data_IF_250899979366
#
_entry.id   IF_250899979366
#
_cell.length_a   1.000
_cell.length_b   1.000
_cell.length_c   1.000
_cell.angle_alpha   90.00
_cell.angle_beta   90.00
_cell.angle_gamma   90.00
#
_symmetry.space_group_name_H-M   'P 1'
#
loop_
_entity.id
_entity.type
_entity.pdbx_description
1 polymer ?
#
# COMPACT_ATOMS: atom_id res chain seq x y z
N UNK A 1 24.93 -10.49 36.24
CA UNK A 1 24.33 -9.87 35.18
C UNK A 1 23.03 -9.46 35.14
N UNK A 2 22.63 -8.32 35.47
CA UNK A 2 21.14 -8.02 35.52
C UNK A 2 20.18 -8.26 34.50
N UNK A 3 19.15 -9.14 34.15
CA UNK A 3 18.43 -9.28 33.28
C UNK A 3 17.85 -8.00 33.61
N UNK A 4 17.47 -7.31 32.27
CA UNK A 4 16.93 -6.37 32.03
C UNK A 4 15.63 -6.72 31.20
N UNK A 5 14.31 -7.02 32.34
CA UNK A 5 13.26 -7.14 31.65
C UNK A 5 12.69 -5.67 31.26
N UNK A 6 12.14 -6.51 29.57
CA UNK A 6 11.90 -5.41 28.93
C UNK A 6 10.67 -5.08 29.29
N UNK A 7 10.95 -3.95 29.80
CA UNK A 7 9.53 -2.88 30.23
C UNK A 7 7.96 -3.10 29.43
N UNK A 8 8.59 -3.34 28.31
CA UNK A 8 7.24 -3.65 27.44
C UNK A 8 6.85 -4.98 27.66
N UNK A 9 5.25 -5.05 27.68
CA UNK A 9 4.68 -6.54 27.69
C UNK A 9 3.41 -6.27 27.12
N UNK A 10 3.78 -7.15 25.88
CA UNK A 10 2.49 -7.19 24.66
C UNK A 10 1.38 -7.90 25.10
N UNK A 11 1.75 -8.63 26.21
CA UNK A 11 0.27 -9.08 26.90
C UNK A 11 -0.49 -8.07 27.73
N UNK A 12 0.02 -7.38 28.09
CA UNK A 12 -0.62 -5.87 28.58
C UNK A 12 -1.88 -4.97 27.82
N UNK A 13 -1.15 -4.80 26.34
CA UNK A 13 -1.21 -4.01 25.45
C UNK A 13 -2.85 -4.90 24.66
N UNK A 14 -4.06 -4.39 24.84
CA UNK A 14 -5.15 -5.16 24.28
C UNK A 14 -5.09 -5.13 22.86
N UNK A 15 -4.54 -4.43 22.16
CA UNK A 15 -4.31 -4.49 20.95
C UNK A 15 -3.57 -5.88 20.30
N UNK A 16 -2.83 -5.88 21.08
CA UNK A 16 -2.20 -7.69 20.78
C UNK A 16 -2.84 -8.58 21.33
N UNK A 17 -3.76 -8.35 22.31
CA UNK A 17 -4.87 -9.32 22.21
C UNK A 17 -5.87 -9.93 20.97
N UNK A 18 -6.00 -9.06 19.76
CA UNK A 18 -7.35 -9.31 19.04
C UNK A 18 -6.43 -10.89 18.23
N UNK A 19 -7.84 -11.27 17.94
CA UNK A 19 -7.48 -12.93 17.14
C UNK A 19 -7.11 -12.72 15.83
N UNK A 20 -7.12 -11.50 15.31
CA UNK A 20 -6.29 -11.11 13.91
C UNK A 20 -4.85 -11.28 14.09
N UNK A 21 -3.69 -10.88 15.79
CA UNK A 21 -2.31 -10.87 15.89
C UNK A 21 -2.63 -12.08 15.85
N UNK A 22 -1.20 -12.75 15.07
CA UNK A 22 -0.10 -13.47 15.21
C UNK A 22 1.48 -13.46 15.14
N UNK A 23 1.68 -13.74 16.63
CA UNK A 23 3.32 -13.40 16.80
C UNK A 23 3.76 -14.91 17.08
N UNK A 24 4.65 -14.98 16.11
CA UNK A 24 5.85 -15.99 16.56
C UNK A 24 6.61 -16.04 17.34
N UNK A 25 7.28 -14.91 17.87
CA UNK A 25 8.51 -14.65 18.57
C UNK A 25 8.00 -13.43 19.50
N UNK A 26 7.14 -13.56 20.26
CA UNK A 26 6.66 -12.23 21.24
C UNK A 26 7.96 -11.51 21.98
N UNK A 27 8.37 -12.45 22.52
CA UNK A 27 9.72 -11.47 23.57
C UNK A 27 10.89 -11.16 22.56
N UNK A 28 10.92 -11.07 21.42
CA UNK A 28 11.42 -10.59 20.68
C UNK A 28 11.16 -9.10 20.07
N UNK A 29 9.80 -9.57 19.63
CA UNK A 29 8.41 -7.85 19.45
C UNK A 29 8.75 -7.73 20.84
N UNK A 30 8.86 -8.00 22.05
CA UNK A 30 9.29 -6.26 23.08
C UNK A 30 10.00 -6.10 23.11
N UNK A 31 11.04 -6.20 23.02
CA UNK A 31 12.84 -5.84 22.29
C UNK A 31 12.83 -5.13 21.42
N UNK A 32 12.00 -5.21 20.11
CA UNK A 32 12.10 -4.24 19.40
C UNK A 32 11.36 -2.91 19.64
N UNK A 33 10.29 -3.37 20.38
CA UNK A 33 9.12 -1.69 20.59
C UNK A 33 9.90 -1.14 21.78
N UNK A 34 10.63 -1.88 22.70
CA UNK A 34 11.26 -1.46 23.45
C UNK A 34 12.68 -0.57 22.94
N UNK A 35 13.18 -1.28 21.96
CA UNK A 35 13.91 -0.61 21.37
C UNK A 35 13.70 1.10 20.54
N UNK A 36 12.28 0.92 19.77
CA UNK A 36 11.56 1.80 18.94
C UNK A 36 11.28 2.78 19.96
N UNK A 37 10.98 2.59 21.41
CA UNK A 37 10.63 3.76 22.45
C UNK A 37 11.48 4.54 23.20
N UNK A 38 12.71 3.69 23.19
CA UNK A 38 14.59 3.85 23.76
C UNK A 38 14.95 4.88 22.42
N UNK A 39 14.39 4.74 21.34
CA UNK A 39 15.04 5.39 20.08
C UNK A 39 14.19 6.70 19.77
N UNK A 40 12.84 6.99 20.12
CA UNK A 40 11.84 8.04 19.89
C UNK A 40 11.59 8.06 18.91
N UNK A 41 11.35 9.74 18.94
CA UNK A 41 10.70 10.14 17.25
C UNK A 41 11.71 10.58 16.58
N UNK A 42 12.82 11.20 17.19
CA UNK A 42 14.23 11.28 16.29
C UNK A 42 14.69 9.95 15.42
N UNK A 43 14.74 8.91 15.77
CA UNK A 43 15.41 7.73 14.94
C UNK A 43 14.03 6.88 14.76
N UNK A 44 12.93 7.06 14.17
CA UNK A 44 11.90 6.63 13.42
C UNK A 44 11.96 6.70 12.77
N UNK A 45 11.74 6.18 11.56
CA UNK A 45 11.29 6.23 9.89
C UNK A 45 10.41 4.86 9.55
N UNK A 46 9.22 5.37 8.85
CA UNK A 46 7.93 3.95 8.60
C UNK A 46 8.65 4.08 6.93
N UNK A 47 8.22 2.61 7.06
CA UNK A 47 8.60 2.11 5.40
C UNK A 47 7.48 1.48 5.26
N UNK A 48 6.82 1.62 4.78
CA UNK A 48 5.12 0.98 4.15
C UNK A 48 4.80 0.61 2.68
N UNK A 49 4.00 -0.04 2.74
CA UNK A 49 3.22 -0.36 1.29
C UNK A 49 1.85 0.12 1.58
N UNK A 50 0.87 0.81 0.04
CA UNK A 50 -0.21 1.44 -0.11
C UNK A 50 -0.87 0.46 -0.14
N UNK A 51 -1.21 -0.15 -1.57
CA UNK A 51 -2.46 -1.49 -1.45
C UNK A 51 -2.28 -2.62 -0.80
N UNK A 52 -3.37 -2.70 -0.15
CA UNK A 52 -4.09 -3.61 0.75
C UNK A 52 -3.16 -3.37 2.24
N UNK A 53 -1.77 -2.62 2.75
CA UNK A 53 -1.24 -2.46 3.92
C UNK A 53 -1.96 -0.96 4.17
N UNK A 54 -2.12 -0.05 3.41
CA UNK A 54 -2.65 1.72 4.16
C UNK A 54 -4.07 1.44 3.57
N UNK A 55 -4.40 1.06 2.04
CA UNK A 55 -5.71 0.49 1.80
C UNK A 55 -6.65 -0.76 2.10
N UNK A 56 -7.56 -0.36 2.58
CA UNK A 56 -8.43 -1.71 3.09
C UNK A 56 -8.50 -3.51 2.04
N UNK A 57 -8.37 -4.61 2.35
CA UNK A 57 -8.53 -5.71 1.53
C UNK A 57 -10.14 -5.59 1.11
N UNK A 58 -10.99 -5.66 1.71
CA UNK A 58 -11.79 -6.02 1.02
C UNK A 58 -12.94 -5.29 2.25
N UNK A 59 -14.12 -4.57 2.20
CA UNK A 59 -15.22 -3.66 2.83
C UNK A 59 -16.73 -4.33 2.44
N UNK A 60 -17.53 -4.74 3.35
CA UNK A 60 -19.07 -5.38 3.29
C UNK A 60 -18.83 -6.12 2.89
N UNK A 61 -18.25 -7.29 2.43
CA UNK A 61 -17.96 -8.52 1.72
C UNK A 61 -17.15 -8.25 0.41
N UNK A 62 -17.71 -7.06 -0.15
CA UNK A 62 -16.60 -6.54 -1.69
C UNK A 62 -15.19 -6.26 -1.60
N UNK A 63 -14.22 -6.83 -2.29
CA UNK A 63 -13.01 -6.62 -2.92
C UNK A 63 -12.62 -5.19 -2.59
N UNK A 64 -11.92 -4.43 -2.22
CA UNK A 64 -11.34 -2.85 -2.17
C UNK A 64 -10.88 -3.10 -3.86
N UNK A 65 -10.43 -1.91 -4.53
CA UNK A 65 -9.93 -1.93 -5.72
C UNK A 65 -8.61 -1.67 -5.29
N UNK A 66 -7.55 -1.70 -6.06
CA UNK A 66 -5.70 -1.58 -5.69
C UNK A 66 -5.98 -0.15 -6.78
N UNK A 67 -4.77 0.58 -6.46
CA UNK A 67 -4.26 2.05 -7.30
C UNK A 67 -5.12 1.80 -8.93
N UNK A 68 -4.57 0.04 -9.21
CA UNK A 68 -5.05 -0.26 -10.68
C UNK A 68 -6.09 -0.03 -10.87
N UNK A 69 -6.75 -0.76 -10.11
CA UNK A 69 -8.06 -1.26 -10.01
C UNK A 69 -8.54 0.37 -10.31
N UNK A 70 -8.31 1.14 -9.80
CA UNK A 70 -9.21 2.10 -9.52
C UNK A 70 -9.23 2.99 -10.65
N UNK A 71 -7.77 2.63 -11.53
CA UNK A 71 -7.68 3.18 -13.45
C UNK A 71 -8.93 2.46 -13.70
N UNK A 72 -8.40 1.00 -14.11
CA UNK A 72 -9.27 -0.09 -14.37
C UNK A 72 -10.88 0.39 -14.57
N UNK A 73 -11.33 0.77 -13.46
CA UNK A 73 -12.84 0.49 -13.24
C UNK A 73 -13.44 2.52 -13.62
N UNK A 74 -12.46 3.28 -13.99
CA UNK A 74 -12.72 4.40 -14.26
C UNK A 74 -13.54 4.73 -15.45
N UNK A 75 -14.58 5.75 -15.37
CA UNK A 75 -15.84 5.91 -16.75
C UNK A 75 -14.72 5.96 -18.17
N UNK A 76 -13.91 6.28 -17.98
CA UNK A 76 -12.70 6.78 -18.93
C UNK A 76 -12.07 5.65 -19.68
N UNK A 77 -11.99 4.58 -19.16
CA UNK A 77 -11.81 3.12 -19.79
C UNK A 77 -12.94 2.35 -19.96
N UNK A 78 -12.80 1.69 -21.96
CA UNK A 78 -13.83 1.45 -22.10
C UNK A 78 -13.85 0.08 -21.88
N UNK A 79 -15.33 -0.37 -21.79
CA UNK A 79 -15.56 -1.54 -21.79
C UNK A 79 -14.68 -2.68 -22.43
N UNK A 80 -14.24 -2.50 -23.32
CA UNK A 80 -13.50 -3.40 -24.24
C UNK A 80 -11.97 -3.64 -22.99
N UNK A 81 -11.28 -2.79 -23.12
CA UNK A 81 -10.13 -2.41 -22.50
C UNK A 81 -10.26 -3.03 -21.10
N UNK A 82 -11.57 -2.57 -20.04
CA UNK A 82 -11.63 -3.10 -19.34
C UNK A 82 -11.99 -4.58 -19.28
N UNK A 83 -12.46 -5.25 -20.13
CA UNK A 83 -12.84 -6.98 -20.61
C UNK A 83 -11.53 -7.70 -20.45
N UNK A 84 -10.01 -6.97 -21.42
CA UNK A 84 -9.10 -6.98 -21.33
C UNK A 84 -8.10 -7.34 -20.40
N UNK A 85 -8.39 -6.04 -19.53
CA UNK A 85 -7.91 -6.20 -18.07
C UNK A 85 -7.99 -6.79 -17.03
N UNK A 86 -9.02 -7.13 -17.23
CA UNK A 86 -9.84 -8.07 -16.33
C UNK A 86 -9.05 -9.79 -16.67
N UNK A 87 -9.23 -10.26 -18.07
CA UNK A 87 -8.64 -11.32 -18.29
C UNK A 87 -7.11 -11.34 -18.29
N UNK A 88 -6.49 -10.62 -18.19
CA UNK A 88 -4.78 -10.56 -17.72
C UNK A 88 -5.03 -10.65 -16.34
N UNK A 89 -5.65 -9.99 -15.39
CA UNK A 89 -6.16 -9.82 -13.89
C UNK A 89 -5.93 -11.75 -13.65
N UNK A 90 -6.75 -12.22 -14.34
CA UNK A 90 -7.45 -13.25 -13.73
C UNK A 90 -6.52 -14.88 -14.29
N UNK A 91 -5.62 -14.16 -15.28
CA UNK A 91 -4.43 -15.29 -15.59
C UNK A 91 -3.52 -15.12 -14.56
N UNK A 92 -2.96 -13.96 -15.00
CA UNK A 92 -1.93 -13.29 -13.92
C UNK A 92 -1.92 -13.91 -12.56
N UNK A 93 -2.96 -13.01 -11.54
CA UNK A 93 -2.98 -13.07 -10.51
C UNK A 93 -3.16 -14.39 -10.16
N UNK A 94 -3.48 -15.48 -10.85
CA UNK A 94 -3.70 -17.22 -10.04
C UNK A 94 -1.93 -17.47 -10.40
N UNK A 95 -0.93 -16.71 -10.92
CA UNK A 95 0.23 -17.29 -11.22
C UNK A 95 1.09 -16.30 -9.82
N UNK A 96 0.68 -15.29 -9.64
CA UNK A 96 1.05 -14.66 -8.15
C UNK A 96 0.90 -15.02 -6.84
N UNK A 97 -0.54 -16.05 -6.75
CA UNK A 97 -0.66 -16.68 -5.76
C UNK A 97 -0.78 -18.11 -5.35
N UNK A 98 -0.09 -18.22 -6.41
CA UNK A 98 0.57 -19.59 -6.58
C UNK A 98 1.48 -20.48 -5.95
N UNK A 99 1.12 -21.02 -4.71
CA UNK A 99 2.06 -21.67 -3.88
C UNK A 99 3.01 -22.36 -4.04
N UNK A 100 3.09 -23.00 -5.35
CA UNK A 100 4.63 -23.85 -6.10
C UNK A 100 5.32 -23.10 -6.67
N UNK A 101 4.97 -22.35 -7.31
CA UNK A 101 6.44 -21.34 -7.94
C UNK A 101 6.63 -20.79 -7.00
N UNK A 102 8.30 -20.67 -7.75
CA UNK A 102 9.26 -19.57 -6.95
C UNK A 102 9.47 -18.39 -7.18
N UNK A 103 9.80 -17.11 -6.14
CA UNK A 103 9.83 -16.13 -6.82
C UNK A 103 10.11 -15.83 -8.02
N UNK A 104 11.20 -16.30 -8.24
CA UNK A 104 12.53 -16.02 -9.15
C UNK A 104 10.91 -16.65 -10.69
N UNK A 105 10.58 -17.74 -10.64
CA UNK A 105 9.66 -18.08 -11.91
C UNK A 105 9.16 -17.41 -11.97
N UNK A 106 8.39 -16.51 -10.78
CA UNK A 106 6.93 -15.43 -11.23
C UNK A 106 7.04 -14.42 -11.53
N UNK A 107 8.93 -13.76 -11.47
CA UNK A 107 8.83 -12.69 -11.84
C UNK A 107 9.08 -12.24 -12.87
N UNK A 108 9.38 -12.86 -14.45
CA UNK A 108 8.86 -12.96 -15.79
C UNK A 108 7.48 -13.04 -15.75
N UNK A 109 6.43 -13.24 -14.88
CA UNK A 109 5.10 -13.40 -15.46
C UNK A 109 4.61 -11.87 -15.07
N UNK A 110 4.92 -11.49 -13.68
CA UNK A 110 4.77 -10.06 -13.10
C UNK A 110 5.44 -8.85 -14.22
N UNK A 111 6.18 -9.58 -14.99
CA UNK A 111 6.79 -8.39 -15.59
C UNK A 111 5.72 -8.12 -16.59
N UNK A 112 5.25 -9.26 -17.51
CA UNK A 112 4.77 -9.46 -18.47
C UNK A 112 3.34 -8.79 -18.54
N UNK A 113 3.22 -9.34 -16.86
CA UNK A 113 1.62 -8.67 -16.91
C UNK A 113 1.50 -7.20 -16.63
N UNK A 114 2.50 -6.11 -15.90
CA UNK A 114 2.62 -5.39 -15.68
C UNK A 114 2.24 -4.46 -17.14
N UNK A 115 3.74 -4.70 -17.62
CA UNK A 115 4.01 -4.54 -19.56
C UNK A 115 2.52 -4.33 -20.20
N UNK A 116 1.37 -5.36 -20.20
CA UNK A 116 0.68 -5.68 -20.60
C UNK A 116 -0.58 -4.63 -20.55
N UNK A 117 -0.68 -4.66 -18.97
CA UNK A 117 -1.29 -3.69 -18.52
C UNK A 117 -1.57 -1.99 -18.25
N UNK A 118 -0.27 -1.48 -18.96
CA UNK A 118 0.46 -0.59 -18.82
C UNK A 118 0.30 0.13 -20.31
N UNK A 119 0.27 -0.88 -21.16
CA UNK A 119 0.12 -0.60 -22.53
C UNK A 119 -1.39 -0.29 -22.48
N UNK A 120 -1.87 -1.32 -22.21
CA UNK A 120 -3.61 -0.93 -22.47
C UNK A 120 -4.10 0.34 -22.35
N UNK A 121 -3.50 0.26 -20.57
CA UNK A 121 -3.77 2.02 -20.30
C UNK A 121 -3.24 3.10 -20.96
N UNK A 122 -2.09 3.31 -21.40
CA UNK A 122 -1.43 4.29 -22.39
C UNK A 122 -2.26 4.29 -23.71
N UNK A 123 -2.93 3.49 -24.19
CA UNK A 123 -3.95 3.41 -25.19
C UNK A 123 -5.02 4.31 -24.80
N UNK A 124 -5.64 4.45 -23.63
CA UNK A 124 -6.89 4.86 -23.38
C UNK A 124 -6.82 6.27 -23.21
N UNK A 125 -5.39 6.82 -22.68
CA UNK A 125 -4.78 7.93 -23.44
C UNK A 125 -5.40 9.16 -21.52
N UNK A 126 -5.44 8.52 -20.84
CA UNK A 126 -6.35 9.27 -19.47
C UNK A 126 -5.88 10.76 -19.75
N UNK A 127 -6.50 11.64 -19.37
CA UNK A 127 -6.19 13.05 -18.75
C UNK A 127 -5.37 13.60 -17.54
N UNK A 128 -4.13 13.44 -16.73
CA UNK A 128 -3.81 13.42 -15.52
C UNK A 128 -4.88 14.50 -14.93
N UNK A 129 -5.30 15.63 -15.82
CA UNK A 129 -6.70 16.21 -14.94
C UNK A 129 -7.62 15.73 -14.18
N UNK A 130 -7.86 14.81 -14.88
CA UNK A 130 -9.10 13.59 -14.45
C UNK A 130 -8.92 12.60 -13.46
N UNK A 131 -7.40 12.52 -13.29
CA UNK A 131 -7.23 11.09 -11.93
C UNK A 131 -7.68 11.83 -10.61
N UNK A 132 -8.16 13.10 -10.24
CA UNK A 132 -8.77 13.59 -9.07
C UNK A 132 -10.10 12.94 -9.08
N UNK A 133 -10.96 13.05 -10.20
CA UNK A 133 -12.34 13.03 -10.19
C UNK A 133 -12.46 11.40 -9.96
N UNK A 134 -11.34 10.99 -10.93
CA UNK A 134 -11.71 9.33 -10.89
C UNK A 134 -11.61 8.75 -9.72
N UNK A 135 -10.19 8.84 -8.83
CA UNK A 135 -10.16 8.89 -7.40
C UNK A 135 -11.28 9.48 -6.60
N UNK A 136 -11.46 10.45 -6.78
CA UNK A 136 -12.98 11.00 -5.26
C UNK A 136 -13.98 9.91 -5.93
N UNK A 137 -14.23 9.45 -7.10
CA UNK A 137 -15.62 8.87 -8.00
C UNK A 137 -15.44 6.96 -7.01
N UNK A 138 -14.41 6.62 -6.41
CA UNK A 138 -13.76 5.34 -6.42
C UNK A 138 -14.00 5.29 -5.36
N UNK A 139 -14.08 3.33 -4.88
CA UNK A 139 -14.59 2.75 -4.03
C UNK A 139 -13.27 2.57 -3.36
N UNK A 140 -12.29 3.04 -3.24
CA UNK A 140 -10.97 3.41 -2.25
C UNK A 140 -11.19 3.47 -1.16
N UNK A 141 -10.63 2.73 -0.03
CA UNK A 141 -11.16 3.10 1.66
C UNK A 141 -9.84 2.34 2.04
N UNK A 142 -9.23 3.87 3.19
CA UNK A 142 -7.98 3.30 4.07
C UNK A 142 -8.85 2.56 5.26
N UNK A 143 -7.47 2.06 5.73
CA UNK A 143 -8.12 1.16 6.86
C UNK A 143 -8.19 2.01 8.28
N UNK A 144 -8.63 1.23 8.66
CA UNK A 144 -9.19 2.31 10.23
C UNK A 144 -8.79 2.68 10.73
N UNK A 145 -8.73 4.00 11.26
CA UNK A 145 -7.32 4.79 12.40
C UNK A 145 -6.29 5.11 11.48
N UNK A 146 -6.59 5.44 10.06
CA UNK A 146 -5.41 6.12 9.40
C UNK A 146 -5.10 7.43 9.57
N UNK A 147 -6.52 8.07 9.82
CA UNK A 147 -6.26 9.78 10.25
C UNK A 147 -5.17 10.16 12.04
N UNK A 148 -5.17 9.27 12.50
CA UNK A 148 -4.41 9.12 13.77
C UNK A 148 -3.08 8.76 13.24
N UNK A 149 -2.81 7.58 12.51
CA UNK A 149 -1.78 7.22 12.12
C UNK A 149 -1.16 8.43 11.64
N UNK A 150 -1.31 9.23 10.88
CA UNK A 150 -0.57 10.02 9.56
C UNK A 150 -0.95 11.41 10.60
N UNK A 151 -1.78 11.50 11.81
CA UNK A 151 -1.85 12.74 12.44
C UNK A 151 -0.15 13.01 13.52
N UNK A 152 -0.18 11.38 14.05
CA UNK A 152 0.83 11.62 15.06
C UNK A 152 2.19 11.87 14.12
N UNK A 153 2.27 10.76 13.18
CA UNK A 153 3.43 11.29 12.35
C UNK A 153 3.70 12.57 12.10
N UNK A 154 2.98 13.70 11.67
CA UNK A 154 2.89 14.73 11.12
C UNK A 154 3.30 15.65 12.46
N UNK A 155 2.56 15.72 13.39
CA UNK A 155 2.75 15.85 14.81
C UNK A 155 4.84 15.37 15.37
N UNK A 156 5.15 14.66 15.22
CA UNK A 156 6.65 13.99 15.14
C UNK A 156 7.33 14.22 14.34
N UNK A 157 7.06 14.76 13.12
CA UNK A 157 7.95 14.83 11.58
C UNK A 157 8.86 13.82 11.71
N UNK A 158 8.12 12.61 11.51
CA UNK A 158 8.33 10.99 11.31
C UNK A 158 8.58 10.97 9.84
N UNK A 159 9.47 10.91 9.41
CA UNK A 159 9.91 9.95 7.76
C UNK A 159 8.90 8.90 7.56
N UNK A 160 8.05 9.26 6.88
CA UNK A 160 7.15 8.08 5.83
C UNK A 160 7.51 8.17 4.69
N UNK A 161 8.35 6.40 3.80
CA UNK A 161 8.50 6.01 3.04
C UNK A 161 7.69 5.40 2.44
N UNK A 162 6.36 5.71 1.36
CA UNK A 162 5.57 4.75 0.45
C UNK A 162 6.48 4.01 -0.02
N UNK A 163 6.63 2.68 -0.38
CA UNK A 163 7.18 1.22 -1.36
C UNK A 163 6.16 0.71 -1.87
N UNK A 164 5.32 1.57 -2.91
CA UNK A 164 4.49 1.03 -3.66
C UNK A 164 5.27 -0.51 -4.27
N UNK A 165 4.41 -1.85 -4.28
CA UNK A 165 5.00 -2.86 -4.40
C UNK A 165 5.47 -3.08 -6.26
N UNK A 166 6.81 -3.22 -6.72
CA UNK A 166 6.85 -3.50 -7.64
C UNK A 166 7.02 -2.43 -8.93
N UNK A 167 6.82 -1.19 -8.53
CA UNK A 167 6.02 0.09 -9.38
C UNK A 167 8.02 0.80 -9.07
N UNK A 168 9.30 0.48 -8.55
CA UNK A 168 10.06 1.24 -8.44
C UNK A 168 10.75 1.28 -9.76
N UNK A 169 10.84 0.37 -11.07
CA UNK A 169 11.49 0.79 -11.76
C UNK A 169 10.55 1.41 -12.89
N UNK A 170 9.69 1.33 -12.70
CA UNK A 170 8.54 2.54 -13.48
C UNK A 170 8.38 3.89 -13.25
N UNK A 171 8.86 3.86 -11.90
CA UNK A 171 8.92 6.07 -11.59
C UNK A 171 10.45 6.27 -12.01
N UNK A 172 11.49 5.51 -12.73
CA UNK A 172 12.53 5.93 -13.67
C UNK A 172 11.85 6.59 -14.99
N UNK A 173 10.77 5.92 -15.78
CA UNK A 173 10.55 6.25 -16.83
C UNK A 173 9.72 7.50 -17.18
N UNK A 174 9.90 8.37 -16.37
CA UNK A 174 9.04 9.94 -16.82
C UNK A 174 7.98 10.11 -16.20
N UNK A 175 7.46 9.56 -15.05
CA UNK A 175 6.14 9.54 -14.22
C UNK A 175 6.53 9.89 -13.03
N UNK A 176 7.08 10.89 -12.73
CA UNK A 176 7.72 11.73 -11.23
C UNK A 176 6.39 11.83 -10.27
N UNK A 177 6.12 11.18 -9.11
CA UNK A 177 5.84 12.07 -8.10
C UNK A 177 4.12 12.07 -8.14
N UNK A 178 3.53 11.83 -9.07
CA UNK A 178 2.09 12.72 -9.39
C UNK A 178 0.98 11.29 -9.00
N UNK A 179 1.08 10.54 -8.65
CA UNK A 179 0.03 9.72 -8.15
C UNK A 179 -0.48 9.34 -6.76
N UNK A 180 0.09 10.57 -5.88
CA UNK A 180 -0.87 10.42 -4.78
C UNK A 180 -2.17 11.32 -4.86
N UNK A 181 -3.26 9.86 -4.92
CA UNK A 181 -4.52 10.74 -5.75
C UNK A 181 -5.34 11.21 -4.42
N UNK A 182 -6.19 11.94 -5.17
CA UNK A 182 -7.45 12.50 -4.00
C UNK A 182 -7.29 12.95 -2.95
N UNK A 183 -8.24 14.21 -2.58
CA UNK A 183 -8.10 14.98 -0.96
C UNK A 183 -8.54 13.76 -0.30
N UNK A 184 -8.44 12.52 0.03
CA UNK A 184 -8.44 11.75 1.16
C UNK A 184 -7.38 11.26 1.34
N UNK A 185 -6.27 11.45 0.13
CA UNK A 185 -4.87 11.29 0.27
C UNK A 185 -3.83 12.36 0.19
N UNK A 186 -4.46 13.77 -0.09
CA UNK A 186 -4.06 14.98 0.09
C UNK A 186 -3.22 15.09 1.54
N UNK A 187 -3.91 14.66 2.82
CA UNK A 187 -3.21 14.09 3.51
C UNK A 187 -1.85 13.94 3.80
N UNK A 188 -1.65 13.01 2.97
CA UNK A 188 0.15 12.28 2.36
C UNK A 188 0.39 13.50 1.71
N UNK A 189 -0.31 14.13 0.84
CA UNK A 189 0.20 15.13 0.07
C UNK A 189 0.59 16.30 0.90
N UNK A 190 -0.19 16.71 1.58
CA UNK A 190 0.49 17.94 2.98
C UNK A 190 1.58 17.56 3.33
N UNK A 191 1.99 16.36 3.69
CA UNK A 191 3.03 15.63 4.04
C UNK A 191 3.99 16.23 2.99
N UNK A 192 4.37 15.80 1.78
CA UNK A 192 4.76 15.95 0.73
C UNK A 192 5.35 17.44 0.34
N UNK A 193 5.96 18.35 1.16
CA UNK A 193 6.10 19.48 1.19
C UNK A 193 7.03 20.10 -0.26
N UNK A 194 6.23 19.25 -1.17
CA UNK A 194 7.19 19.83 -2.65
C UNK A 194 6.55 21.17 -2.99
N UNK A 195 7.40 22.08 -2.75
CA UNK A 195 6.90 23.06 -3.90
C UNK A 195 7.10 22.99 -5.18
#
# INVERSE_FOLDING_TARGET
MTNQESAVHVKMMPEFQKSSVRIKNPTRVEEIICGLIKGGAAKLQIITDFDMTLSRFSYKGKRCPTCHNIIDNCKLVTDECRKKLLQLKEKYYAIEVDPVLTVEEKYPYMVEWYTKSHGLLVEQALPKAKLKEIVAESDVMLKEGYENFFDKLQQHSIPVIHIFGWNWRCIRGGYSSSWCLSSKCQSCVQFYGFR
#
